data_IF_067146738215
#
_entry.id   IF_067146738215
#
_cell.length_a   1.000
_cell.length_b   1.000
_cell.length_c   1.000
_cell.angle_alpha   90.00
_cell.angle_beta   90.00
_cell.angle_gamma   90.00
#
_symmetry.space_group_name_H-M   'P 1'
#
loop_
_entity.id
_entity.type
_entity.pdbx_description
1 polymer ?
#
# COMPACT_ATOMS: atom_id res chain seq x y z
N UNK A 1 -3.92 5.62 27.50
CA UNK A 1 -5.16 5.91 25.94
C UNK A 1 -4.11 4.70 25.36
N UNK A 2 -4.71 3.71 25.50
CA UNK A 2 -4.57 2.73 24.63
C UNK A 2 -5.40 2.79 23.45
N UNK A 3 -4.15 1.88 22.37
CA UNK A 3 -4.35 1.96 20.83
C UNK A 3 -5.63 1.44 20.38
N UNK A 4 -6.72 1.61 19.82
CA UNK A 4 -8.02 0.65 18.91
C UNK A 4 -7.71 0.08 17.95
N UNK A 5 -6.98 -0.74 18.64
CA UNK A 5 -6.74 -2.51 17.57
C UNK A 5 -7.39 -2.70 16.55
N UNK A 6 -9.33 -2.90 17.31
CA UNK A 6 -10.27 -3.35 16.30
C UNK A 6 -11.08 -2.08 15.42
N UNK A 7 -10.93 -0.47 15.65
CA UNK A 7 -11.58 0.02 14.75
C UNK A 7 -10.13 0.68 13.94
N UNK A 8 -9.32 0.12 14.33
CA UNK A 8 -8.21 0.72 13.00
C UNK A 8 -8.07 -0.34 11.94
N UNK A 9 -7.83 0.58 10.48
CA UNK A 9 -7.41 -0.70 9.39
C UNK A 9 -5.67 -0.04 8.78
N UNK A 10 -5.57 -1.17 8.16
CA UNK A 10 -4.19 -1.25 7.39
C UNK A 10 -4.22 -1.41 5.91
N UNK A 11 -3.96 -0.54 5.34
CA UNK A 11 -3.74 -1.34 3.38
C UNK A 11 -2.29 -1.40 2.97
N UNK A 12 -1.35 -2.21 2.51
CA UNK A 12 -0.66 -2.46 2.07
C UNK A 12 -0.06 -2.24 0.85
N UNK A 13 0.56 -1.98 0.38
CA UNK A 13 0.71 -2.30 -1.21
C UNK A 13 2.22 -1.77 -1.28
N UNK A 14 3.02 -3.11 -1.90
CA UNK A 14 4.33 -2.81 -2.37
C UNK A 14 4.89 -3.57 -3.58
N UNK A 15 4.76 -2.74 -4.77
CA UNK A 15 5.19 -3.08 -5.74
C UNK A 15 6.40 -2.95 -6.05
N UNK A 16 7.30 -4.49 -6.43
CA UNK A 16 8.58 -4.35 -6.60
C UNK A 16 9.57 -4.92 -7.82
N UNK A 17 7.91 -5.41 -8.89
CA UNK A 17 8.61 -6.12 -10.19
C UNK A 17 7.80 -5.44 -10.96
N UNK A 18 8.47 -4.52 -12.27
CA UNK A 18 8.07 -3.83 -13.37
C UNK A 18 8.10 -4.35 -14.74
N UNK A 19 7.50 -3.64 -15.13
CA UNK A 19 7.55 -4.17 -17.15
C UNK A 19 8.55 -3.51 -17.65
N UNK A 20 8.44 -2.35 -17.56
CA UNK A 20 8.82 -0.93 -17.91
C UNK A 20 9.47 0.29 -16.38
N UNK A 21 9.64 -0.20 -15.77
CA UNK A 21 10.98 0.08 -14.85
C UNK A 21 11.53 -0.59 -14.16
N UNK A 22 13.00 0.09 -13.50
CA UNK A 22 13.64 -0.58 -12.97
C UNK A 22 13.21 -1.76 -11.64
N UNK A 23 13.62 -2.72 -11.24
CA UNK A 23 12.91 -3.64 -10.08
C UNK A 23 13.95 -2.81 -8.70
N UNK A 24 12.78 -3.33 -7.67
CA UNK A 24 13.16 -2.75 -6.29
C UNK A 24 13.22 -3.84 -5.49
N UNK A 25 14.25 -4.57 -5.62
CA UNK A 25 14.12 -6.00 -4.54
C UNK A 25 14.11 -5.33 -3.07
N UNK A 26 14.29 -4.47 -2.79
CA UNK A 26 14.03 -4.46 -0.88
C UNK A 26 12.75 -4.02 -0.83
N UNK A 27 11.97 -3.74 -1.67
CA UNK A 27 10.46 -3.48 -1.30
C UNK A 27 9.38 -5.27 -1.50
N UNK A 28 10.25 -5.89 -2.04
CA UNK A 28 9.53 -7.63 -2.05
C UNK A 28 9.36 -8.02 -0.92
N UNK A 29 10.61 -7.73 0.37
CA UNK A 29 10.56 -8.46 1.65
C UNK A 29 9.91 -7.40 3.01
N UNK A 30 9.47 -6.07 2.30
CA UNK A 30 8.90 -4.78 3.01
C UNK A 30 8.04 -4.86 3.74
N UNK A 31 6.50 -5.59 2.66
CA UNK A 31 4.89 -5.47 3.04
C UNK A 31 4.63 -6.69 3.89
N UNK A 32 5.98 -8.17 3.72
CA UNK A 32 5.59 -9.23 4.59
C UNK A 32 5.69 -8.93 6.29
N UNK A 33 7.12 -8.25 5.82
CA UNK A 33 7.76 -7.97 7.21
C UNK A 33 6.83 -6.98 8.06
N UNK A 34 6.62 -5.61 7.22
CA UNK A 34 5.56 -4.37 7.84
C UNK A 34 4.74 -5.42 8.49
N UNK A 35 3.84 -6.04 7.82
CA UNK A 35 2.25 -6.93 8.11
C UNK A 35 2.58 -7.66 9.29
N UNK A 36 3.85 -8.49 9.35
CA UNK A 36 3.88 -9.62 10.88
C UNK A 36 3.75 -8.56 11.84
N UNK A 37 4.72 -7.42 11.58
CA UNK A 37 4.95 -5.93 12.84
C UNK A 37 3.55 -5.53 12.90
N UNK A 38 3.52 -5.21 12.53
CA UNK A 38 1.58 -4.89 13.20
C UNK A 38 0.79 -4.83 13.18
N UNK A 39 0.82 -6.44 13.12
CA UNK A 39 0.23 -7.55 13.30
C UNK A 39 0.43 -8.46 15.15
N UNK A 40 1.67 -8.25 15.44
CA UNK A 40 2.30 -8.90 16.21
C UNK A 40 0.84 -8.97 17.48
N UNK A 41 1.23 -9.53 18.48
CA UNK A 41 0.28 -9.79 19.57
C UNK A 41 1.09 -8.97 20.59
N UNK A 42 2.06 -8.47 20.71
CA UNK A 42 3.06 -7.87 22.11
C UNK A 42 3.25 -6.47 21.56
N UNK A 43 3.31 -6.38 20.06
CA UNK A 43 3.32 -4.72 19.96
C UNK A 43 2.86 -4.27 18.63
N UNK A 44 1.80 -4.97 17.88
CA UNK A 44 0.96 -4.29 16.31
C UNK A 44 0.23 -3.66 17.13
N UNK A 45 -0.22 -2.92 16.25
CA UNK A 45 -1.36 -1.62 16.69
C UNK A 45 -2.90 -2.19 15.99
N UNK A 46 -2.79 -3.24 14.86
CA UNK A 46 -3.76 -3.88 14.21
C UNK A 46 -4.27 -5.21 14.36
N UNK A 47 -5.37 -5.66 14.05
CA UNK A 47 -6.37 -7.29 14.02
C UNK A 47 -5.49 -7.88 13.29
N UNK A 48 -5.27 -8.54 12.52
CA UNK A 48 -4.68 -9.59 11.48
C UNK A 48 -5.29 -9.64 10.32
N UNK A 49 -6.62 -9.05 10.57
CA UNK A 49 -8.03 -8.90 9.31
C UNK A 49 -8.17 -8.11 9.34
N UNK A 50 -7.36 -7.08 9.66
CA UNK A 50 -7.67 -5.42 9.77
C UNK A 50 -6.12 -4.79 9.21
N UNK A 51 -6.01 -5.44 8.76
CA UNK A 51 -4.24 -5.18 7.77
C UNK A 51 -4.44 -6.19 6.78
N UNK A 52 -4.42 -5.22 5.48
CA UNK A 52 -4.56 -5.34 4.25
C UNK A 52 -3.30 -5.71 3.78
N UNK A 53 -2.79 -6.90 3.10
CA UNK A 53 -1.62 -6.41 1.87
C UNK A 53 -2.15 -6.58 0.88
N UNK A 54 -2.06 -6.03 0.43
CA UNK A 54 -2.51 -5.96 -1.48
C UNK A 54 -1.17 -6.69 -2.23
N UNK A 55 -1.52 -8.08 -3.05
CA UNK A 55 -0.46 -8.71 -3.97
C UNK A 55 0.27 -7.58 -5.31
N UNK A 56 1.25 -7.37 -4.82
CA UNK A 56 2.35 -6.38 -5.63
C UNK A 56 2.25 -6.11 -7.21
N UNK A 57 1.33 -7.43 -7.71
CA UNK A 57 1.11 -8.00 -9.09
C UNK A 57 -0.35 -6.63 -9.14
N UNK A 58 -1.12 -6.88 -8.77
CA UNK A 58 -2.63 -6.33 -8.24
C UNK A 58 -2.59 -4.86 -9.22
N UNK A 59 -3.74 -4.78 -9.96
CA UNK A 59 -4.43 -3.37 -10.52
C UNK A 59 -3.96 -2.30 -9.70
N UNK A 60 -4.15 -1.21 -10.30
CA UNK A 60 -4.16 0.13 -9.54
C UNK A 60 -5.42 0.54 -8.82
N UNK A 61 -6.72 -0.38 -9.35
CA UNK A 61 -8.15 -0.22 -8.41
C UNK A 61 -8.40 -1.18 -7.77
N UNK A 62 -7.36 -2.31 -7.79
CA UNK A 62 -7.39 -3.07 -5.92
C UNK A 62 -6.79 -2.82 -4.85
N UNK A 63 -5.99 -1.70 -4.91
CA UNK A 63 -5.46 -1.17 -4.39
C UNK A 63 -6.55 0.02 -3.21
N UNK A 64 -6.68 1.08 -4.45
CA UNK A 64 -7.51 1.99 -4.48
C UNK A 64 -9.25 1.19 -3.61
N UNK A 65 -9.63 -0.05 -4.13
CA UNK A 65 -10.80 -0.51 -3.53
C UNK A 65 -10.79 -0.87 -1.64
N UNK A 66 -9.30 -1.14 -1.68
CA UNK A 66 -9.00 -1.97 -0.50
C UNK A 66 -8.84 -0.75 0.42
N UNK A 67 -8.48 0.39 -0.11
CA UNK A 67 -8.14 1.68 0.85
C UNK A 67 -9.68 2.83 1.08
N UNK A 68 -10.52 2.27 0.10
CA UNK A 68 -11.90 2.26 0.48
C UNK A 68 -12.50 1.76 1.11
N UNK A 69 -12.42 0.69 0.85
CA UNK A 69 -13.39 -0.58 2.09
C UNK A 69 -12.39 0.10 3.36
N UNK A 70 -11.64 0.33 4.00
CA UNK A 70 -10.24 0.40 5.28
C UNK A 70 -10.92 1.41 5.45
N UNK A 71 -11.26 2.56 4.77
CA UNK A 71 -11.72 3.89 4.97
C UNK A 71 -13.34 3.88 5.47
N UNK A 72 -14.31 3.33 4.86
CA UNK A 72 -15.52 2.74 5.17
C UNK A 72 -15.29 2.30 6.68
N UNK A 73 -14.48 1.47 7.16
CA UNK A 73 -14.89 0.77 8.20
C UNK A 73 -13.76 1.17 9.18
N UNK A 74 -12.81 2.30 9.09
CA UNK A 74 -12.06 2.92 10.09
C UNK A 74 -12.80 3.45 10.99
N UNK A 75 -12.92 3.31 12.48
CA UNK A 75 -13.21 4.39 13.68
C UNK A 75 -12.04 4.66 14.62
N UNK A 76 -11.12 4.02 14.15
CA UNK A 76 -9.75 5.03 15.08
C UNK A 76 -8.65 4.96 13.72
N UNK A 77 -7.47 4.65 13.88
CA UNK A 77 -6.32 4.74 12.42
C UNK A 77 -6.52 3.95 11.38
N UNK A 78 -6.87 4.97 9.88
CA UNK A 78 -6.31 4.67 9.12
C UNK A 78 -4.62 4.38 8.46
N UNK A 79 -4.16 3.43 8.22
CA UNK A 79 -3.31 3.35 8.02
C UNK A 79 -2.90 3.04 6.54
N UNK A 80 -2.01 3.56 4.97
CA UNK A 80 -2.11 3.19 4.01
C UNK A 80 -0.48 3.50 3.95
N UNK A 81 0.06 2.75 3.34
CA UNK A 81 1.41 2.20 2.90
C UNK A 81 1.68 1.99 1.89
N UNK A 82 2.46 2.38 0.90
CA UNK A 82 2.91 2.18 -0.81
C UNK A 82 4.62 2.50 -0.52
N UNK A 83 4.74 1.53 -1.26
CA UNK A 83 6.21 1.34 -1.54
C UNK A 83 6.53 0.70 -2.87
N UNK A 84 7.10 1.92 -3.60
CA UNK A 84 7.38 1.27 -4.88
C UNK A 84 7.98 3.04 -6.06
N UNK A 85 8.00 2.57 -7.01
CA UNK A 85 8.45 3.80 -7.98
C UNK A 85 7.07 4.88 -7.69
N UNK A 86 7.19 6.40 -7.75
CA UNK A 86 6.36 7.32 -7.72
C UNK A 86 6.74 8.42 -8.66
N UNK A 87 6.08 9.21 -9.75
CA UNK A 87 6.29 10.37 -10.75
C UNK A 87 5.37 11.38 -10.54
N UNK A 88 5.91 12.07 -10.34
CA UNK A 88 4.50 13.73 -10.35
C UNK A 88 4.04 13.85 -11.77
N UNK A 89 2.80 14.29 -11.43
CA UNK A 89 1.41 14.74 -12.75
C UNK A 89 2.47 15.36 -13.48
N UNK A 90 1.95 15.56 -15.01
CA UNK A 90 2.75 17.06 -15.66
C UNK A 90 2.35 18.20 -15.40
N UNK A 91 1.93 18.63 -14.53
CA UNK A 91 1.40 19.88 -13.64
C UNK A 91 1.90 19.97 -12.09
N UNK A 92 3.13 18.87 -11.91
CA UNK A 92 3.74 19.12 -10.71
C UNK A 92 2.54 18.62 -9.53
N UNK A 93 1.33 18.54 -9.63
CA UNK A 93 0.74 18.63 -8.42
C UNK A 93 -0.06 17.22 -8.05
N UNK A 94 0.26 16.15 -8.81
CA UNK A 94 0.18 14.76 -8.57
C UNK A 94 1.07 14.16 -8.18
N UNK A 95 0.97 13.17 -7.70
CA UNK A 95 1.99 11.87 -7.35
C UNK A 95 1.07 10.84 -7.91
N UNK A 96 1.64 10.23 -8.26
CA UNK A 96 1.25 8.98 -9.41
C UNK A 96 1.91 7.98 -8.73
N UNK A 97 1.17 6.21 -8.05
CA UNK A 97 2.27 5.76 -7.88
C UNK A 97 2.43 4.47 -8.61
N UNK A 98 3.31 3.96 -9.02
CA UNK A 98 3.77 3.29 -9.95
C UNK A 98 3.24 1.85 -9.98
N UNK A 99 2.13 1.00 -10.30
CA UNK A 99 1.92 -0.54 -10.54
C UNK A 99 2.81 -1.27 -11.56
N UNK A 100 3.09 -2.46 -11.58
CA UNK A 100 3.50 -3.24 -12.05
C UNK A 100 3.86 -2.76 -14.27
N UNK A 101 2.41 -2.66 -14.59
CA UNK A 101 2.39 -2.01 -15.77
C UNK A 101 2.45 -0.32 -16.24
N UNK A 102 3.41 0.17 -14.97
CA UNK A 102 3.20 2.00 -15.34
C UNK A 102 4.59 2.03 -16.01
N UNK A 103 4.26 2.85 -16.89
CA UNK A 103 5.55 3.27 -18.01
C UNK A 103 6.05 4.85 -17.73
N UNK A 104 7.55 5.31 -17.43
CA UNK A 104 7.73 6.15 -17.74
C UNK A 104 7.66 7.37 -18.33
N UNK A 105 7.09 7.08 -19.76
CA UNK A 105 6.62 7.85 -20.92
C UNK A 105 4.88 7.70 -21.17
N UNK A 106 4.25 7.48 -20.47
CA UNK A 106 2.52 7.24 -19.91
C UNK A 106 2.25 7.25 -18.97
N UNK A 107 2.09 8.65 -18.45
CA UNK A 107 1.47 9.54 -16.57
C UNK A 107 -0.14 9.07 -17.16
N UNK A 108 -0.56 8.42 -17.65
CA UNK A 108 -2.08 7.92 -17.75
C UNK A 108 -2.03 6.75 -17.42
N UNK A 109 -1.25 5.32 -17.38
CA UNK A 109 -1.56 4.37 -16.73
C UNK A 109 -0.52 3.94 -15.54
N UNK A 110 -1.09 4.65 -14.66
CA UNK A 110 -0.53 4.69 -13.04
C UNK A 110 -1.30 3.83 -12.18
#
# INVERSE_FOLDING_TARGET
>A
MAFDQTGSRAVLFGVHSYQHLPTLDGVRHNVPALRDRLTAREAGGFAGEHCVAVPANSAPQTFLDAVQEAADHASGLLLVYYAGHGHFGRDGRALLLGTQASRPDRPHHS
#
